data_IF_938051039949
#
_entry.id   IF_938051039949
#
_cell.length_a   1.000
_cell.length_b   1.000
_cell.length_c   1.000
_cell.angle_alpha   90.00
_cell.angle_beta   90.00
_cell.angle_gamma   90.00
#
_symmetry.space_group_name_H-M   'P 1'
#
loop_
_entity.id
_entity.type
_entity.pdbx_description
1 polymer ?
#
# COMPACT_ATOMS: atom_id res chain seq x y z
N UNK A 1 -21.73 -97.88 63.89
CA UNK A 1 -22.65 -97.28 62.77
C UNK A 1 -23.33 -96.13 64.17
N UNK A 2 -22.55 -95.29 63.73
CA UNK A 2 -22.90 -94.02 63.24
C UNK A 2 -24.10 -93.74 63.40
N UNK A 3 -24.71 -92.14 63.87
CA UNK A 3 -23.44 -90.82 63.83
C UNK A 3 -24.40 -90.12 64.46
N UNK A 4 -24.01 -88.90 65.56
CA UNK A 4 -24.47 -87.56 66.06
C UNK A 4 -25.44 -86.56 64.71
N UNK A 5 -26.54 -86.28 65.56
CA UNK A 5 -26.72 -84.44 65.10
C UNK A 5 -28.22 -83.92 66.51
N UNK A 6 -27.38 -82.86 66.72
CA UNK A 6 -28.69 -82.21 67.10
C UNK A 6 -28.95 -81.16 66.97
N UNK A 7 -30.23 -80.31 66.47
CA UNK A 7 -31.15 -79.46 65.54
C UNK A 7 -30.52 -77.98 65.97
N UNK A 8 -30.48 -77.26 65.81
CA UNK A 8 -30.07 -75.54 66.71
C UNK A 8 -30.51 -74.43 65.13
N UNK A 9 -31.60 -74.22 65.84
CA UNK A 9 -32.26 -72.92 65.38
C UNK A 9 -31.02 -71.90 64.87
N UNK A 10 -31.41 -70.44 63.67
CA UNK A 10 -32.35 -69.39 63.98
C UNK A 10 -32.71 -68.78 62.80
N UNK A 11 -33.59 -68.09 62.90
CA UNK A 11 -33.79 -66.72 62.30
C UNK A 11 -33.44 -66.11 60.90
N UNK A 12 -34.90 -65.95 60.25
CA UNK A 12 -34.84 -65.17 58.98
C UNK A 12 -34.23 -63.74 58.89
N UNK A 13 -33.60 -62.87 57.97
CA UNK A 13 -33.96 -61.43 58.07
C UNK A 13 -34.49 -60.79 56.68
N UNK A 14 -35.04 -60.46 56.32
CA UNK A 14 -35.49 -59.07 55.57
C UNK A 14 -34.85 -58.58 54.32
N UNK A 15 -35.35 -59.17 52.96
CA UNK A 15 -35.12 -58.16 51.75
C UNK A 15 -35.16 -56.96 51.98
N UNK A 16 -33.63 -56.17 51.21
CA UNK A 16 -33.61 -54.99 51.37
C UNK A 16 -33.10 -55.08 49.87
N UNK A 17 -33.78 -54.30 48.65
CA UNK A 17 -33.41 -54.28 47.43
C UNK A 17 -32.41 -52.97 46.93
N UNK A 18 -31.34 -53.36 46.79
CA UNK A 18 -30.34 -52.41 46.06
C UNK A 18 -30.90 -52.26 44.78
N UNK A 19 -30.65 -50.29 44.69
CA UNK A 19 -30.82 -50.07 43.29
C UNK A 19 -29.79 -49.90 42.47
N UNK A 20 -30.11 -50.52 41.14
CA UNK A 20 -28.90 -50.36 39.62
C UNK A 20 -27.81 -48.99 39.48
N UNK A 21 -26.87 -49.36 39.59
CA UNK A 21 -26.04 -48.19 39.21
C UNK A 21 -25.49 -48.00 37.95
N UNK A 22 -25.85 -46.75 37.30
CA UNK A 22 -25.96 -46.45 36.05
C UNK A 22 -24.02 -45.92 35.87
N UNK A 23 -23.91 -46.59 34.56
CA UNK A 23 -22.55 -46.52 34.04
C UNK A 23 -22.14 -44.92 34.00
N UNK A 24 -20.87 -44.31 35.08
CA UNK A 24 -20.46 -43.63 34.80
C UNK A 24 -20.15 -42.67 33.79
N UNK A 25 -20.37 -41.32 33.34
CA UNK A 25 -20.38 -40.56 32.36
C UNK A 25 -18.41 -40.58 32.47
N UNK A 26 -17.58 -40.56 31.44
CA UNK A 26 -16.32 -39.87 31.37
C UNK A 26 -16.13 -39.02 31.87
N UNK A 27 -15.76 -38.55 32.61
CA UNK A 27 -15.49 -37.33 33.33
C UNK A 27 -14.83 -36.08 32.20
N UNK A 28 -15.59 -34.88 32.55
CA UNK A 28 -15.22 -33.66 32.00
C UNK A 28 -13.94 -32.93 32.61
N UNK A 29 -12.77 -33.45 31.62
CA UNK A 29 -11.54 -32.79 32.41
C UNK A 29 -11.38 -31.42 31.96
N UNK A 30 -11.15 -30.54 33.35
CA UNK A 30 -10.80 -29.20 32.79
C UNK A 30 -9.76 -28.93 32.26
N UNK A 31 -10.29 -28.49 31.10
CA UNK A 31 -9.18 -27.80 30.30
C UNK A 31 -8.71 -26.43 31.25
N UNK A 32 -7.24 -27.07 31.93
CA UNK A 32 -6.29 -26.10 32.47
C UNK A 32 -5.48 -26.03 31.16
N UNK A 33 -5.20 -24.98 31.01
CA UNK A 33 -4.19 -24.67 29.50
C UNK A 33 -2.67 -25.12 30.03
N UNK A 34 -2.05 -25.35 28.77
CA UNK A 34 -0.39 -25.97 29.38
C UNK A 34 0.21 -24.97 29.14
N UNK A 35 1.59 -25.07 29.74
CA UNK A 35 2.83 -23.81 29.80
C UNK A 35 3.03 -23.09 28.09
N UNK A 36 2.99 -23.72 27.13
CA UNK A 36 2.52 -23.36 25.80
C UNK A 36 1.41 -22.40 25.50
N UNK A 37 0.18 -22.68 25.92
CA UNK A 37 -0.63 -21.65 26.39
C UNK A 37 -0.73 -20.53 27.01
N UNK A 38 -0.36 -20.62 27.80
CA UNK A 38 -0.06 -19.43 28.50
C UNK A 38 1.33 -18.52 28.20
N UNK A 39 2.20 -19.05 27.33
CA UNK A 39 2.95 -18.28 26.60
C UNK A 39 2.40 -17.68 25.78
N UNK A 40 1.35 -17.72 25.25
CA UNK A 40 0.63 -17.10 24.02
C UNK A 40 -0.08 -15.80 24.45
N UNK A 41 -0.74 -16.08 25.87
CA UNK A 41 -1.55 -15.08 26.45
C UNK A 41 -1.09 -13.12 26.05
N UNK A 42 0.18 -13.40 26.45
CA UNK A 42 0.67 -11.82 26.16
C UNK A 42 1.30 -11.61 24.81
N UNK A 43 0.59 -12.15 23.48
CA UNK A 43 1.24 -12.37 22.21
C UNK A 43 1.08 -10.87 21.55
N UNK A 44 0.04 -10.40 21.60
CA UNK A 44 -0.17 -9.01 20.56
C UNK A 44 0.54 -8.25 21.81
N UNK A 45 1.28 -7.53 22.57
CA UNK A 45 1.83 -7.19 23.44
C UNK A 45 3.26 -7.04 23.27
N UNK A 46 3.90 -8.33 22.48
CA UNK A 46 4.92 -8.43 21.62
C UNK A 46 5.79 -7.94 20.76
N UNK A 47 6.92 -7.97 20.82
CA UNK A 47 7.64 -7.07 19.27
C UNK A 47 7.32 -8.11 18.41
N UNK A 48 6.96 -7.75 16.82
CA UNK A 48 7.51 -8.57 15.60
C UNK A 48 8.50 -9.69 16.15
N UNK A 49 10.00 -9.22 16.60
CA UNK A 49 11.11 -9.92 16.35
C UNK A 49 10.60 -11.33 17.68
N UNK A 50 10.09 -10.67 18.62
CA UNK A 50 9.84 -11.66 19.56
C UNK A 50 9.01 -12.69 19.99
N UNK A 51 7.36 -12.23 18.88
CA UNK A 51 7.06 -12.85 18.28
C UNK A 51 6.78 -14.17 17.76
N UNK A 52 7.87 -13.63 16.65
CA UNK A 52 8.84 -14.87 15.85
C UNK A 52 9.65 -15.77 16.64
N UNK A 53 10.37 -15.65 17.37
CA UNK A 53 11.19 -16.49 18.26
C UNK A 53 10.80 -17.09 19.39
N UNK A 54 9.18 -16.96 19.84
CA UNK A 54 8.29 -17.50 20.56
C UNK A 54 7.66 -18.49 19.58
N UNK A 55 6.94 -17.78 18.60
CA UNK A 55 6.17 -19.03 17.70
C UNK A 55 7.69 -20.41 16.96
N UNK A 56 8.79 -19.82 16.71
CA UNK A 56 9.58 -20.87 16.66
C UNK A 56 9.98 -21.90 17.62
N UNK A 57 9.85 -21.61 18.82
CA UNK A 57 10.16 -22.16 19.70
C UNK A 57 8.63 -22.95 20.27
N UNK A 58 7.31 -22.24 20.44
CA UNK A 58 6.15 -23.36 20.53
C UNK A 58 6.40 -23.94 19.39
N UNK A 59 6.82 -23.97 17.89
CA UNK A 59 6.73 -24.98 16.99
C UNK A 59 7.31 -25.93 17.18
N UNK A 60 8.90 -26.02 17.86
CA UNK A 60 9.50 -27.37 18.35
C UNK A 60 9.24 -27.87 18.86
N UNK A 61 8.44 -27.41 20.04
CA UNK A 61 8.06 -27.92 21.55
C UNK A 61 6.63 -28.62 20.60
N UNK A 62 5.90 -28.31 19.48
CA UNK A 62 5.06 -29.08 19.37
C UNK A 62 5.56 -30.32 18.50
N UNK A 63 6.36 -30.05 17.36
CA UNK A 63 7.33 -30.96 16.97
C UNK A 63 8.13 -32.43 18.08
N UNK A 64 8.35 -31.50 18.89
CA UNK A 64 9.14 -32.68 20.15
C UNK A 64 8.04 -33.34 20.07
N UNK A 65 6.59 -33.16 20.99
CA UNK A 65 5.59 -33.86 21.76
C UNK A 65 4.73 -34.28 20.41
N UNK A 66 5.46 -34.56 19.16
CA UNK A 66 4.46 -35.37 18.07
C UNK A 66 5.68 -36.42 17.56
N UNK A 67 7.09 -36.07 18.02
CA UNK A 67 8.13 -37.17 17.52
C UNK A 67 8.08 -37.90 18.82
N UNK A 68 7.76 -37.61 20.20
CA UNK A 68 7.63 -38.60 20.93
C UNK A 68 6.31 -39.65 20.98
N UNK A 69 5.41 -38.59 20.81
CA UNK A 69 3.94 -39.70 20.62
C UNK A 69 4.02 -40.54 19.61
N UNK A 70 5.04 -40.89 18.11
CA UNK A 70 4.66 -41.01 17.50
C UNK A 70 5.68 -42.57 17.45
N UNK A 71 7.23 -42.10 17.98
CA UNK A 71 7.88 -43.24 19.58
C UNK A 71 7.32 -43.99 20.37
N UNK A 72 6.24 -43.54 20.91
CA UNK A 72 5.47 -44.31 21.95
C UNK A 72 4.43 -44.96 20.97
N UNK A 73 4.24 -44.60 20.12
CA UNK A 73 3.17 -45.69 19.23
C UNK A 73 3.76 -46.87 18.26
N UNK A 74 5.03 -46.69 18.23
CA UNK A 74 5.77 -47.72 17.66
C UNK A 74 6.15 -48.45 18.70
N UNK A 75 6.25 -48.17 19.78
CA UNK A 75 6.79 -49.14 20.97
C UNK A 75 5.56 -50.13 21.18
N UNK A 76 4.30 -49.57 21.07
CA UNK A 76 2.96 -50.08 21.27
C UNK A 76 2.54 -49.36 22.90
N UNK A 77 2.85 -48.46 23.51
CA UNK A 77 2.52 -47.78 24.62
C UNK A 77 1.42 -46.99 24.33
N UNK A 78 1.02 -46.70 23.29
CA UNK A 78 0.12 -45.73 23.11
C UNK A 78 -0.55 -46.62 22.11
N UNK A 79 -1.83 -46.76 22.24
CA UNK A 79 -2.86 -47.46 21.42
C UNK A 79 -3.54 -45.96 20.68
N UNK A 80 -4.36 -46.63 18.94
CA UNK A 80 -5.18 -45.66 18.25
C UNK A 80 -6.21 -44.57 18.67
N UNK A 81 -6.43 -45.28 20.03
CA UNK A 81 -7.66 -44.99 20.92
C UNK A 81 -7.12 -43.42 21.66
N UNK A 82 -5.66 -43.65 22.02
CA UNK A 82 -5.07 -42.46 22.54
C UNK A 82 -4.43 -41.32 21.36
N UNK A 83 -4.37 -41.57 20.48
CA UNK A 83 -4.02 -40.82 19.64
C UNK A 83 -5.38 -40.20 18.63
N UNK A 84 -6.31 -40.17 19.52
CA UNK A 84 -7.91 -39.30 18.09
C UNK A 84 -7.61 -38.29 18.60
N UNK A 85 -7.00 -37.62 20.01
CA UNK A 85 -7.12 -36.14 19.92
C UNK A 85 -5.85 -35.44 19.16
N UNK A 86 -5.01 -36.00 18.99
CA UNK A 86 -3.81 -35.54 17.87
C UNK A 86 -4.23 -35.54 16.62
N UNK A 87 -5.30 -36.54 16.22
CA UNK A 87 -5.94 -36.06 14.54
C UNK A 87 -6.67 -35.07 14.89
N UNK A 88 -7.39 -34.59 16.10
CA UNK A 88 -8.30 -33.46 16.19
C UNK A 88 -7.71 -32.00 16.15
N UNK A 89 -5.90 -32.24 16.49
CA UNK A 89 -5.12 -31.22 16.82
C UNK A 89 -4.43 -30.87 15.12
N UNK A 90 -4.55 -32.34 14.31
CA UNK A 90 -4.14 -31.72 13.58
C UNK A 90 -5.06 -31.41 12.16
N UNK A 91 -6.53 -31.82 12.56
CA UNK A 91 -7.70 -31.26 11.81
C UNK A 91 -7.37 -30.07 11.83
N UNK A 92 -7.59 -29.31 13.31
CA UNK A 92 -7.71 -28.21 13.65
C UNK A 92 -6.96 -27.21 13.13
N UNK A 93 -5.70 -27.98 12.84
CA UNK A 93 -4.24 -26.81 12.34
C UNK A 93 -4.57 -26.51 10.79
N UNK A 94 -5.00 -27.76 10.03
CA UNK A 94 -5.14 -27.52 8.67
C UNK A 94 -6.27 -27.17 8.43
N UNK A 95 -7.89 -26.90 9.31
CA UNK A 95 -8.09 -26.04 9.09
C UNK A 95 -8.41 -24.75 8.91
N UNK A 96 -7.75 -24.31 9.79
CA UNK A 96 -7.42 -22.88 10.63
C UNK A 96 -6.28 -22.07 8.84
N UNK A 97 -5.49 -23.11 8.86
CA UNK A 97 -4.58 -22.52 7.75
C UNK A 97 -5.23 -22.40 7.05
N UNK A 98 -6.21 -23.57 5.69
CA UNK A 98 -6.99 -22.77 4.54
C UNK A 98 -7.68 -21.69 4.54
N UNK A 99 -8.40 -21.72 5.75
CA UNK A 99 -9.34 -20.60 6.37
C UNK A 99 -8.49 -19.05 5.88
N UNK A 100 -6.93 -18.95 6.77
CA UNK A 100 -6.02 -18.00 6.61
C UNK A 100 -5.62 -17.98 5.30
N UNK A 101 -5.13 -18.49 4.55
CA UNK A 101 -4.92 -19.02 3.01
C UNK A 101 -6.24 -18.24 2.32
N UNK A 102 -7.00 -18.74 2.01
CA UNK A 102 -8.39 -17.77 1.69
C UNK A 102 -8.36 -16.06 1.62
N UNK A 103 -7.81 -16.49 3.21
CA UNK A 103 -8.56 -14.44 3.77
C UNK A 103 -7.37 -13.69 3.15
N UNK A 104 -6.22 -14.31 2.98
CA UNK A 104 -4.58 -13.39 2.59
C UNK A 104 -5.03 -13.45 1.03
N UNK A 105 -5.31 -14.48 -0.01
CA UNK A 105 -5.09 -14.23 -1.08
C UNK A 105 -6.79 -13.43 -1.58
N UNK A 106 -7.38 -13.35 -1.28
CA UNK A 106 -8.84 -12.37 -1.07
C UNK A 106 -8.25 -11.17 -0.83
N UNK A 107 -6.81 -10.76 0.33
CA UNK A 107 -6.51 -9.69 0.41
C UNK A 107 -5.56 -9.21 -0.96
N UNK A 108 -4.74 -10.04 -1.05
CA UNK A 108 -3.92 -10.35 -2.35
C UNK A 108 -4.70 -9.78 -3.83
N UNK A 109 -5.70 -10.61 -3.83
CA UNK A 109 -6.46 -10.07 -5.38
C UNK A 109 -7.10 -8.73 -5.07
N UNK A 110 -7.64 -7.86 -3.65
CA UNK A 110 -8.35 -7.11 -4.01
C UNK A 110 -7.00 -6.00 -3.76
N UNK A 111 -5.79 -6.11 -3.22
CA UNK A 111 -4.53 -5.02 -4.08
C UNK A 111 -4.47 -4.97 -4.88
N UNK A 112 -4.17 -5.95 -5.96
CA UNK A 112 -3.97 -5.92 -6.98
C UNK A 112 -4.90 -5.51 -8.02
N UNK A 113 -5.93 -5.62 -7.62
CA UNK A 113 -7.25 -4.95 -8.35
C UNK A 113 -6.83 -3.02 -8.23
N UNK A 114 -7.33 -3.26 -7.05
CA UNK A 114 -6.77 -1.70 -6.79
C UNK A 114 -5.22 -1.23 -7.50
N UNK A 115 -4.51 -1.44 -7.01
CA UNK A 115 -3.06 -1.05 -7.76
C UNK A 115 -2.73 -1.33 -9.66
N UNK A 116 -3.76 -1.73 -10.11
CA UNK A 116 -4.51 -1.81 -11.72
C UNK A 116 -5.15 -0.97 -11.87
N UNK A 117 -6.23 -0.36 -10.81
CA UNK A 117 -6.97 0.71 -11.24
C UNK A 117 -5.96 2.12 -11.00
N UNK A 118 -5.35 2.26 -9.93
CA UNK A 118 -4.45 3.54 -9.54
C UNK A 118 -3.08 3.51 -11.07
N UNK A 119 -3.11 2.68 -11.96
CA UNK A 119 -1.73 2.21 -12.40
C UNK A 119 -2.65 3.00 -13.91
N UNK A 120 -4.33 2.65 -13.99
CA UNK A 120 -4.64 2.85 -15.20
C UNK A 120 -5.18 4.62 -15.26
N UNK A 121 -5.49 4.75 -14.10
CA UNK A 121 -5.77 6.43 -13.68
C UNK A 121 -4.42 6.96 -13.93
N UNK A 122 -3.56 6.75 -13.44
CA UNK A 122 -2.18 7.56 -13.96
C UNK A 122 -1.23 7.57 -15.32
N UNK A 123 -2.04 6.54 -15.93
CA UNK A 123 -1.53 6.64 -17.39
C UNK A 123 -2.51 7.44 -18.20
N UNK A 124 -3.52 7.07 -17.66
CA UNK A 124 -4.93 8.17 -18.38
C UNK A 124 -3.92 9.62 -18.39
N UNK A 125 -3.61 10.19 -16.85
CA UNK A 125 -3.15 11.33 -16.58
C UNK A 125 -1.97 11.61 -17.18
N UNK A 126 -0.82 10.80 -17.12
CA UNK A 126 0.54 11.09 -17.75
C UNK A 126 0.17 11.35 -19.32
N UNK A 127 -1.25 10.55 -19.88
CA UNK A 127 -1.10 10.90 -21.31
C UNK A 127 -1.95 12.29 -21.64
N UNK A 128 -2.49 12.96 -20.61
CA UNK A 128 -3.10 14.12 -20.78
C UNK A 128 -2.06 15.18 -20.70
N UNK A 129 -1.37 14.84 -20.24
CA UNK A 129 0.06 16.02 -19.71
C UNK A 129 0.95 15.60 -21.02
N UNK A 130 1.24 14.60 -21.82
CA UNK A 130 1.68 14.48 -22.70
C UNK A 130 1.30 15.11 -23.67
N UNK A 131 -0.19 14.89 -24.20
CA UNK A 131 -0.69 16.05 -24.59
C UNK A 131 -0.93 17.87 -25.02
N UNK A 132 -1.08 18.32 -23.07
CA UNK A 132 -1.00 19.51 -23.25
C UNK A 132 0.60 20.06 -23.28
N UNK A 133 1.97 19.02 -23.38
CA UNK A 133 3.29 19.28 -23.24
C UNK A 133 3.16 19.63 -25.16
N UNK A 134 2.77 18.95 -25.64
CA UNK A 134 3.00 18.65 -26.99
C UNK A 134 2.47 20.20 -27.77
N UNK A 135 1.06 20.02 -27.32
CA UNK A 135 0.09 21.38 -27.69
C UNK A 135 1.39 23.02 -27.49
N UNK A 136 1.50 23.15 -25.99
CA UNK A 136 2.84 24.25 -25.41
C UNK A 136 3.84 24.28 -26.32
N UNK A 137 4.68 23.22 -26.49
CA UNK A 137 5.47 23.54 -27.81
C UNK A 137 5.02 23.74 -29.00
N UNK A 138 4.08 23.27 -29.47
CA UNK A 138 3.83 23.49 -30.99
C UNK A 138 3.53 25.27 -30.34
N UNK A 139 2.59 25.78 -29.79
CA UNK A 139 2.60 27.30 -29.78
C UNK A 139 4.20 27.75 -29.62
N UNK A 140 4.81 27.67 -28.47
CA UNK A 140 6.04 27.97 -28.47
C UNK A 140 6.96 28.52 -30.02
N UNK A 141 7.01 27.22 -30.82
CA UNK A 141 7.69 27.23 -32.04
C UNK A 141 6.97 27.68 -32.35
N UNK A 142 5.77 28.16 -32.84
CA UNK A 142 5.05 29.17 -33.33
C UNK A 142 5.26 30.66 -33.01
N UNK A 143 5.16 30.72 -32.03
CA UNK A 143 5.89 32.41 -31.68
C UNK A 143 7.13 32.84 -31.50
N UNK A 144 7.87 31.82 -31.73
CA UNK A 144 9.29 32.02 -31.99
C UNK A 144 9.48 32.32 -33.49
N UNK A 145 9.19 31.75 -34.26
CA UNK A 145 8.83 31.75 -35.62
C UNK A 145 8.52 33.26 -35.48
N UNK A 146 7.22 33.60 -35.65
CA UNK A 146 7.09 34.75 -35.64
C UNK A 146 7.32 35.68 -34.72
N UNK A 147 8.22 35.57 -33.51
CA UNK A 147 9.26 36.81 -33.46
C UNK A 147 10.29 37.13 -33.46
N UNK A 148 11.01 35.82 -34.73
CA UNK A 148 11.96 35.88 -35.20
C UNK A 148 11.65 37.02 -36.58
N UNK A 149 10.77 36.56 -37.26
CA UNK A 149 9.82 37.21 -38.88
C UNK A 149 9.64 38.42 -38.50
N UNK A 150 8.86 38.89 -37.30
CA UNK A 150 8.66 40.56 -36.50
C UNK A 150 10.06 41.30 -36.24
N UNK A 151 11.20 40.36 -35.97
CA UNK A 151 11.95 40.87 -35.66
C UNK A 151 13.45 41.53 -37.20
N UNK A 152 13.29 40.82 -37.94
CA UNK A 152 13.54 40.35 -39.33
C UNK A 152 13.45 41.67 -40.36
N UNK A 153 11.76 42.19 -39.91
CA UNK A 153 10.98 43.21 -40.70
C UNK A 153 11.27 44.54 -39.74
N UNK A 154 11.37 44.30 -38.24
CA UNK A 154 11.96 45.90 -37.72
C UNK A 154 13.23 46.07 -38.06
N UNK A 155 14.13 45.20 -38.70
CA UNK A 155 15.59 45.48 -38.84
C UNK A 155 15.59 45.88 -40.42
N UNK A 156 15.18 45.56 -41.36
CA UNK A 156 14.50 45.86 -42.71
C UNK A 156 14.02 47.09 -42.84
N UNK A 157 13.20 47.60 -41.69
CA UNK A 157 12.21 49.00 -41.62
C UNK A 157 13.10 50.06 -41.38
N UNK A 158 14.23 49.45 -40.13
CA UNK A 158 15.13 50.44 -39.62
C UNK A 158 16.38 51.01 -41.17
N UNK A 159 16.39 49.48 -41.65
CA UNK A 159 17.84 50.10 -42.51
C UNK A 159 17.21 51.06 -43.66
N UNK A 160 16.02 50.84 -44.12
CA UNK A 160 15.38 52.08 -45.66
C UNK A 160 15.13 52.59 -44.68
N UNK A 161 14.59 53.30 -43.82
CA UNK A 161 14.67 54.54 -42.50
C UNK A 161 15.80 55.38 -42.63
N UNK A 162 17.18 54.10 -42.43
CA UNK A 162 18.91 55.12 -42.60
C UNK A 162 19.06 55.58 -43.70
N UNK A 163 18.58 55.02 -44.34
CA UNK A 163 18.96 55.07 -46.05
C UNK A 163 18.36 56.29 -46.51
N UNK A 164 17.32 56.39 -46.11
CA UNK A 164 16.33 57.31 -46.72
C UNK A 164 17.08 58.38 -45.77
N UNK A 165 16.84 58.61 -44.46
CA UNK A 165 17.73 59.94 -44.41
C UNK A 165 19.00 60.27 -44.30
N UNK A 166 20.23 59.11 -44.75
CA UNK A 166 20.79 60.10 -45.25
C UNK A 166 20.69 60.94 -47.00
N UNK A 167 19.77 60.08 -47.78
CA UNK A 167 19.63 60.76 -48.90
C UNK A 167 19.39 62.30 -48.87
N UNK A 168 18.22 62.24 -47.72
CA UNK A 168 17.81 63.51 -47.52
C UNK A 168 18.89 64.78 -47.12
N UNK A 169 19.83 64.10 -45.78
CA UNK A 169 21.01 65.02 -45.38
C UNK A 169 22.06 65.34 -46.57
N UNK A 170 21.78 64.16 -47.39
CA UNK A 170 22.69 65.02 -49.21
C UNK A 170 22.01 66.04 -49.98
N UNK A 171 20.51 65.65 -50.09
CA UNK A 171 20.14 66.91 -50.84
C UNK A 171 20.31 68.42 -49.46
N UNK A 172 19.77 68.19 -48.57
CA UNK A 172 19.35 69.27 -48.07
C UNK A 172 21.44 69.95 -47.59
N UNK A 173 22.72 69.98 -47.91
CA UNK A 173 23.66 69.85 -48.32
C UNK A 173 24.09 70.33 -49.45
N UNK A 174 23.40 69.94 -50.69
CA UNK A 174 23.96 70.58 -52.16
C UNK A 174 22.64 71.87 -52.02
N UNK A 175 21.21 72.35 -51.47
CA UNK A 175 20.95 72.87 -51.59
C UNK A 175 21.18 74.08 -49.91
N UNK A 176 22.06 74.14 -49.78
CA UNK A 176 22.63 75.12 -48.35
C UNK A 176 24.01 75.41 -49.05
N UNK A 177 24.48 74.70 -50.24
CA UNK A 177 25.63 75.60 -50.47
C UNK A 177 25.46 76.53 -51.59
N UNK A 178 24.00 77.05 -51.65
CA UNK A 178 23.60 77.99 -52.86
C UNK A 178 23.12 79.13 -52.13
N UNK A 179 22.82 79.79 -51.34
CA UNK A 179 22.20 80.92 -50.09
C UNK A 179 22.62 81.02 -49.14
N UNK A 180 23.40 82.33 -48.96
CA UNK A 180 23.57 82.72 -47.42
C UNK A 180 22.58 83.23 -47.10
N UNK A 181 21.78 83.16 -46.02
CA UNK A 181 21.44 83.93 -45.39
C UNK A 181 20.51 83.35 -43.94
N UNK A 182 21.12 84.08 -42.94
CA UNK A 182 21.46 84.11 -41.84
C UNK A 182 20.14 84.06 -41.61
N UNK A 183 19.56 82.88 -40.34
CA UNK A 183 18.32 82.82 -39.95
C UNK A 183 18.28 82.20 -38.51
N UNK A 184 17.69 81.96 -37.30
CA UNK A 184 17.62 81.82 -36.20
C UNK A 184 17.08 80.48 -35.62
N UNK A 185 17.40 79.91 -34.46
CA UNK A 185 17.44 78.79 -34.06
C UNK A 185 16.24 78.42 -33.14
N UNK A 186 14.85 77.76 -33.58
CA UNK A 186 14.06 77.51 -32.55
C UNK A 186 14.40 76.11 -32.24
N UNK A 187 14.35 76.22 -31.13
CA UNK A 187 14.42 74.51 -30.12
C UNK A 187 12.80 73.99 -29.59
N UNK A 188 12.35 73.21 -30.10
CA UNK A 188 11.31 72.34 -30.41
C UNK A 188 12.32 71.11 -29.55
N UNK A 189 11.32 71.38 -28.31
CA UNK A 189 11.68 70.00 -27.15
C UNK A 189 9.91 69.37 -27.45
N UNK A 190 10.39 68.01 -27.68
CA UNK A 190 9.17 67.09 -28.27
C UNK A 190 9.09 65.89 -26.97
N UNK A 191 8.58 65.70 -25.80
CA UNK A 191 8.72 65.43 -24.86
C UNK A 191 7.46 64.15 -25.19
N UNK A 192 8.14 62.70 -25.51
CA UNK A 192 6.93 61.94 -25.82
C UNK A 192 6.73 61.27 -24.30
N UNK A 193 5.54 60.88 -23.83
CA UNK A 193 5.11 60.49 -22.89
C UNK A 193 4.90 58.82 -23.37
N UNK A 194 5.32 58.07 -22.44
CA UNK A 194 5.55 56.83 -22.40
C UNK A 194 4.07 55.65 -21.69
N UNK A 195 3.31 56.01 -21.92
CA UNK A 195 1.95 55.36 -21.04
C UNK A 195 2.11 53.92 -20.62
N UNK A 196 3.10 53.56 -20.12
CA UNK A 196 2.67 52.43 -19.46
C UNK A 196 1.45 51.67 -19.13
N UNK A 197 1.45 51.07 -19.78
CA UNK A 197 0.00 49.61 -19.90
C UNK A 197 0.48 48.75 -18.97
N UNK A 198 0.15 48.30 -17.93
CA UNK A 198 0.19 47.67 -16.79
C UNK A 198 -0.93 46.07 -17.57
N UNK A 199 -0.43 45.18 -16.56
CA UNK A 199 -1.05 44.13 -15.96
C UNK A 199 -1.35 42.98 -16.39
N UNK A 200 -0.79 41.66 -16.05
CA UNK A 200 -0.93 40.50 -16.68
C UNK A 200 -0.47 39.23 -15.66
N UNK A 201 -0.86 39.55 -14.52
CA UNK A 201 -0.67 38.34 -13.21
C UNK A 201 -1.79 37.30 -14.04
N UNK A 202 -0.72 35.95 -13.93
CA UNK A 202 -1.45 34.85 -14.40
C UNK A 202 -0.62 33.71 -12.92
N UNK A 203 -1.68 33.56 -11.80
CA UNK A 203 -1.87 32.49 -10.97
C UNK A 203 -2.66 31.60 -12.18
N UNK A 204 -2.07 30.62 -12.28
CA UNK A 204 -2.28 29.17 -11.71
C UNK A 204 -1.27 28.51 -11.15
#
# INVERSE_FOLDING_TARGET
>A
MSFEKPTISPEKPTTSTTPAVAPEHPSQQSNTPGSCALRLENLEQQTSTTKGELMVSVAADICATFISIAKYSEEGTLQSQHTRVIDKVIQTIRDTDVKQRHLLDRQVRRLRKERAWIWKKYSRLAGQADTLVRAYQTKIRKLSTSLREARGEVARLQSERDMLRACLKKNVLEDASNDNVDGEKEDIDGEYDIVEKGDGSLEV
#
